data_IF_164438934448
#
_entry.id   IF_164438934448
#
_cell.length_a   1.000
_cell.length_b   1.000
_cell.length_c   1.000
_cell.angle_alpha   90.00
_cell.angle_beta   90.00
_cell.angle_gamma   90.00
#
_symmetry.space_group_name_H-M   'P 1'
#
loop_
_entity.id
_entity.type
_entity.pdbx_description
1 polymer ?
#
# COMPACT_ATOMS: atom_id res chain seq x y z
N UNK A 1 -1.92 5.15 10.30
CA UNK A 1 -2.49 4.63 9.25
C UNK A 1 -2.56 5.55 7.90
N UNK A 2 -2.21 4.63 6.76
CA UNK A 2 -1.88 5.69 5.83
C UNK A 2 -2.84 4.47 4.31
N UNK A 3 -3.04 5.65 3.93
CA UNK A 3 -3.70 4.68 2.61
C UNK A 3 -2.70 4.41 1.29
N UNK A 4 -2.97 3.39 0.87
CA UNK A 4 -1.60 2.74 -0.36
C UNK A 4 -2.79 2.26 -1.19
N UNK A 5 -2.44 2.35 -2.59
CA UNK A 5 -2.80 1.42 -3.80
C UNK A 5 -1.30 0.09 -4.14
N UNK A 6 -2.24 -0.84 -4.19
CA UNK A 6 -1.90 -1.99 -4.31
C UNK A 6 -0.87 -1.87 -6.13
N UNK A 7 0.10 -2.56 -6.16
CA UNK A 7 0.70 -2.90 -7.63
C UNK A 7 0.72 -4.01 -7.47
N UNK A 8 0.67 -4.96 -6.57
CA UNK A 8 0.70 -6.63 -6.52
C UNK A 8 -0.73 -6.82 -6.15
N UNK A 9 -1.21 -8.01 -6.56
CA UNK A 9 -2.23 -8.91 -5.91
C UNK A 9 -1.20 -9.31 -4.18
N UNK A 10 -1.93 -9.16 -2.86
CA UNK A 10 -1.02 -9.50 -1.98
C UNK A 10 -2.28 -10.81 -0.86
N UNK A 11 -2.06 -11.37 -0.23
CA UNK A 11 -2.62 -11.38 1.07
C UNK A 11 -2.25 -10.97 2.37
N UNK A 12 -3.17 -10.09 2.90
CA UNK A 12 -2.63 -9.15 4.52
C UNK A 12 -4.17 -9.01 5.07
N UNK A 13 -3.31 -9.89 6.56
CA UNK A 13 -4.42 -10.40 7.89
C UNK A 13 -5.68 -11.22 7.24
N UNK A 14 -5.57 -11.83 6.42
CA UNK A 14 -6.43 -12.76 6.06
C UNK A 14 -7.72 -11.87 4.93
N UNK A 15 -6.84 -10.76 4.18
CA UNK A 15 -7.64 -10.35 3.20
C UNK A 15 -7.02 -10.37 2.04
N UNK A 16 -7.49 -10.07 0.96
CA UNK A 16 -6.83 -10.75 -0.48
C UNK A 16 -6.91 -9.09 -0.85
N UNK A 17 -5.97 -8.59 -0.45
CA UNK A 17 -5.90 -6.74 -1.12
C UNK A 17 -5.55 -7.12 -3.15
N UNK A 18 -6.38 -6.25 -3.92
CA UNK A 18 -6.35 -6.66 -5.39
C UNK A 18 -5.23 -5.77 -5.57
N UNK A 19 -4.56 -5.80 -6.69
CA UNK A 19 -3.89 -5.28 -7.52
C UNK A 19 -4.43 -3.97 -8.23
N UNK A 20 -4.18 -2.62 -7.67
CA UNK A 20 -4.59 -1.56 -8.74
C UNK A 20 -6.17 -0.83 -7.60
N UNK A 21 -5.96 -1.52 -6.49
CA UNK A 21 -7.17 -0.86 -5.53
C UNK A 21 -6.68 -0.54 -4.56
N UNK A 22 -7.37 0.38 -3.78
CA UNK A 22 -6.63 1.42 -2.59
C UNK A 22 -6.81 0.79 -1.43
N UNK A 23 -6.39 0.70 -0.31
CA UNK A 23 -6.20 -0.03 1.22
C UNK A 23 -5.57 0.79 2.00
N UNK A 24 -6.29 0.59 3.32
CA UNK A 24 -5.65 1.84 4.60
C UNK A 24 -4.99 0.60 5.45
N UNK A 25 -3.75 0.92 5.89
CA UNK A 25 -2.74 -0.51 6.51
C UNK A 25 -1.64 0.86 7.50
N UNK A 26 -1.15 0.46 8.91
CA UNK A 26 -0.59 0.99 9.42
C UNK A 26 0.76 1.58 8.35
N UNK A 27 0.91 2.66 8.86
CA UNK A 27 2.53 3.43 8.16
C UNK A 27 4.10 2.99 8.38
N UNK A 28 4.07 1.83 8.92
CA UNK A 28 5.34 0.42 9.11
C UNK A 28 4.72 -0.36 7.88
N UNK A 29 3.48 -0.64 7.66
CA UNK A 29 3.85 -1.42 6.57
C UNK A 29 3.53 -0.67 5.35
N UNK A 30 2.80 0.38 5.12
CA UNK A 30 2.91 1.21 4.02
C UNK A 30 4.44 1.69 3.55
N UNK A 31 5.20 1.79 4.43
CA UNK A 31 6.52 2.40 4.30
C UNK A 31 7.54 0.97 3.39
N UNK A 32 6.88 0.09 4.51
CA UNK A 32 7.79 -1.67 3.73
C UNK A 32 7.58 -1.56 2.20
N UNK A 33 6.13 -1.34 2.30
CA UNK A 33 5.55 -1.87 0.72
C UNK A 33 6.03 -1.03 -0.75
N UNK A 34 6.08 0.12 0.27
CA UNK A 34 7.05 1.62 -0.84
C UNK A 34 8.02 0.92 -1.18
N UNK A 35 8.56 0.83 -0.27
CA UNK A 35 10.71 0.56 -0.41
C UNK A 35 10.14 -0.47 -1.29
N UNK A 36 9.61 -1.92 -1.16
CA UNK A 36 9.45 -3.02 -1.97
C UNK A 36 8.73 -2.91 -2.73
N UNK A 37 8.49 -1.53 -3.27
CA UNK A 37 7.26 -1.61 -4.77
C UNK A 37 5.90 -2.37 -5.11
N UNK A 38 5.84 -3.05 -3.57
CA UNK A 38 4.47 -3.48 -3.45
C UNK A 38 3.05 -2.57 -3.74
N UNK A 39 3.47 -1.44 -3.02
CA UNK A 39 2.26 -0.77 -2.89
C UNK A 39 3.10 0.77 -2.95
N UNK A 40 1.93 1.47 -3.37
CA UNK A 40 2.11 3.32 -2.94
C UNK A 40 1.73 3.43 -2.33
N UNK A 41 2.02 4.48 -1.65
CA UNK A 41 1.50 5.15 -0.71
C UNK A 41 0.77 6.55 -1.02
N UNK A 42 -0.42 6.98 -0.94
CA UNK A 42 -1.54 7.61 -1.42
C UNK A 42 -1.49 9.30 -0.55
N UNK A 43 -1.09 8.96 0.47
CA UNK A 43 -0.88 10.22 1.22
C UNK A 43 0.11 10.63 1.09
N UNK A 44 0.71 10.87 0.63
CA UNK A 44 2.03 11.66 0.64
C UNK A 44 2.16 12.14 -1.21
N UNK A 45 1.86 13.08 -1.02
CA UNK A 45 2.43 13.78 -2.56
C UNK A 45 3.73 14.14 -2.68
N UNK A 46 3.95 13.17 -3.25
CA UNK A 46 5.11 12.64 -3.54
C UNK A 46 5.07 13.75 -5.05
N UNK A 47 5.40 15.23 -4.34
CA UNK A 47 5.80 16.35 -5.41
C UNK A 47 7.22 16.07 -6.21
N UNK A 48 7.16 15.51 -7.21
CA UNK A 48 8.18 15.67 -7.90
C UNK A 48 8.39 16.39 -8.62
#
# INVERSE_FOLDING_TARGET
>A
MTKVKMNVQTAYHGELLRAGKEYEVDDSTAKRWNASKIAVILNSEDRN
#
